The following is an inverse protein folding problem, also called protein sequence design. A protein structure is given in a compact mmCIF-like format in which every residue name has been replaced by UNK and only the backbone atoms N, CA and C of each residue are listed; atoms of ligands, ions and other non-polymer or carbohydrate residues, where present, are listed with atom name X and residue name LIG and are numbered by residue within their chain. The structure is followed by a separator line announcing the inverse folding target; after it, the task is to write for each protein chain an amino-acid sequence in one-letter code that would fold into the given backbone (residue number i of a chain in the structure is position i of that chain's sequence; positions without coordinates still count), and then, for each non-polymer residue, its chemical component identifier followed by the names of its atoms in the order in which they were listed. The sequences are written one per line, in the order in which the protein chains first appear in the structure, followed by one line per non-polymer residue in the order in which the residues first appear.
data_IF_288769551889
#
_entry.id   IF_288769551889
#
_cell.length_a   1.000
_cell.length_b   1.000
_cell.length_c   1.000
_cell.angle_alpha   90.00
_cell.angle_beta   90.00
_cell.angle_gamma   90.00
#
_symmetry.space_group_name_H-M   'P 1'
#
loop_
_entity.id
_entity.type
_entity.pdbx_description
1 polymer ?
#
# COMPACT_ATOMS: atom_id res chain seq x y z
N UNK A 1 -7.05 -0.88 18.67
CA UNK A 1 -6.03 -1.49 17.96
C UNK A 1 -4.69 -0.96 18.24
N UNK A 2 -3.78 -1.44 18.54
CA UNK A 2 -2.07 -0.80 19.16
C UNK A 2 -0.81 -1.93 18.14
N UNK A 3 -0.77 -1.09 17.44
CA UNK A 3 0.60 -1.39 16.51
C UNK A 3 2.24 -1.68 17.53
N UNK A 4 2.58 -2.27 17.12
CA UNK A 4 4.03 -2.28 17.92
C UNK A 4 5.23 -2.77 16.74
N UNK A 5 6.46 -2.02 16.76
CA UNK A 5 7.52 -2.33 15.63
C UNK A 5 8.66 -2.49 16.40
N UNK A 6 9.45 -3.13 16.33
CA UNK A 6 10.92 -3.42 16.77
C UNK A 6 11.97 -3.69 15.60
N UNK A 7 13.05 -2.99 15.63
CA UNK A 7 14.69 -3.85 14.59
C UNK A 7 14.48 -5.42 15.30
N UNK A 8 14.93 -5.78 13.73
CA UNK A 8 15.71 -7.39 14.16
C UNK A 8 16.95 -7.23 13.49
N UNK A 9 18.10 -8.14 14.41
CA UNK A 9 19.45 -8.15 14.08
C UNK A 9 20.15 -6.76 13.96
N UNK A 10 21.48 -6.71 13.93
CA UNK A 10 22.34 -5.55 13.97
C UNK A 10 22.13 -4.91 12.59
N UNK A 11 22.05 -3.09 13.02
CA UNK A 11 22.19 -2.24 11.83
C UNK A 11 23.37 -2.21 10.95
N UNK A 12 23.35 -2.68 9.62
CA UNK A 12 24.06 -2.49 8.83
C UNK A 12 23.94 -2.02 7.52
N UNK A 13 24.45 -2.23 6.11
CA UNK A 13 23.88 -1.58 4.96
C UNK A 13 22.63 -1.60 4.90
N UNK A 14 21.57 -2.77 5.69
CA UNK A 14 20.12 -2.85 5.53
C UNK A 14 19.86 -2.77 7.27
N UNK A 15 18.71 -2.47 7.40
CA UNK A 15 17.88 -2.85 8.11
C UNK A 15 16.56 -3.24 8.05
N UNK A 16 16.00 -4.67 9.38
CA UNK A 16 15.37 -5.35 9.37
C UNK A 16 13.83 -4.67 10.21
N UNK A 17 13.15 -4.67 10.13
CA UNK A 17 12.16 -4.65 11.36
C UNK A 17 10.76 -5.56 11.22
N UNK A 18 10.25 -5.89 12.32
CA UNK A 18 9.24 -6.77 13.16
C UNK A 18 7.70 -5.80 13.10
N UNK A 19 6.81 -6.17 13.08
CA UNK A 19 5.71 -5.31 13.57
C UNK A 19 4.43 -6.42 14.21
N UNK A 20 3.32 -6.26 14.76
CA UNK A 20 2.66 -7.16 15.30
C UNK A 20 1.17 -5.70 15.06
N UNK A 21 -0.11 -6.37 15.20
CA UNK A 21 -1.16 -5.75 15.35
C UNK A 21 -2.25 -5.89 16.42
N UNK A 22 -2.63 -5.95 17.09
CA UNK A 22 -3.30 -6.48 18.02
C UNK A 22 -4.41 -5.56 18.36
N UNK A 23 -5.61 -6.64 18.92
CA UNK A 23 -6.88 -5.85 19.05
C UNK A 23 -7.40 -6.86 20.20
N UNK A 24 -7.56 -5.96 21.62
CA UNK A 24 -7.66 -6.72 22.75
C UNK A 24 -6.94 -7.61 22.72
N UNK A 25 -5.70 -7.40 23.32
CA UNK A 25 -4.50 -8.35 23.67
C UNK A 25 -4.09 -9.51 22.47
N UNK A 26 -5.30 -9.71 21.30
CA UNK A 26 -4.99 -10.68 20.51
C UNK A 26 -4.61 -10.24 19.45
N UNK A 27 -3.01 -10.59 18.60
CA UNK A 27 -2.58 -10.68 17.50
C UNK A 27 -2.88 -10.71 16.05
N UNK A 28 -3.37 -9.87 15.45
CA UNK A 28 -4.38 -9.99 14.38
C UNK A 28 -3.96 -10.02 13.09
N UNK A 29 -2.12 -9.75 13.02
CA UNK A 29 -1.76 -9.66 12.22
C UNK A 29 -0.06 -9.28 12.60
N UNK A 30 0.76 -9.85 11.41
CA UNK A 30 2.33 -9.59 11.68
C UNK A 30 2.97 -9.07 10.56
N UNK A 31 3.75 -7.90 10.15
CA UNK A 31 4.69 -7.34 9.44
C UNK A 31 5.86 -8.16 9.59
N UNK A 32 7.00 -7.59 8.13
CA UNK A 32 8.25 -7.10 8.52
C UNK A 32 8.58 -6.50 7.13
N UNK A 33 9.75 -5.74 7.62
CA UNK A 33 9.99 -4.42 6.43
C UNK A 33 11.82 -4.59 6.14
N UNK A 34 12.09 -4.76 5.06
CA UNK A 34 13.66 -4.45 5.24
C UNK A 34 13.82 -3.39 4.61
N UNK A 35 14.42 -2.79 4.81
CA UNK A 35 14.72 -1.24 4.29
C UNK A 35 16.62 -0.97 4.30
N UNK A 36 16.75 -0.93 3.59
CA UNK A 36 18.33 -0.12 2.82
C UNK A 36 18.39 1.75 2.77
N UNK A 37 19.15 2.30 3.69
CA UNK A 37 19.83 3.49 3.41
C UNK A 37 19.68 4.02 2.11
N UNK A 38 19.31 5.23 1.96
CA UNK A 38 19.66 6.53 0.95
C UNK A 38 20.26 7.52 1.45
N UNK A 39 21.58 7.88 0.90
CA UNK A 39 21.83 8.71 1.20
C UNK A 39 22.03 10.13 0.08
N UNK A 40 21.83 11.27 1.34
CA UNK A 40 21.50 12.05 0.37
C UNK A 40 20.10 12.93 -0.10
N UNK A 41 18.72 12.10 0.93
CA UNK A 41 17.56 12.54 1.04
C UNK A 41 17.77 13.47 1.40
N UNK A 42 16.97 14.41 0.49
CA UNK A 42 16.07 15.80 0.82
C UNK A 42 14.65 15.37 1.53
N UNK A 43 14.62 15.77 2.65
CA UNK A 43 12.66 15.79 3.73
C UNK A 43 12.69 17.41 3.29
N UNK A 44 11.17 16.59 3.17
CA UNK A 44 9.98 17.81 3.05
C UNK A 44 9.21 17.96 4.02
N UNK A 45 9.18 19.17 4.31
CA UNK A 45 7.86 19.70 5.57
C UNK A 45 6.44 19.23 5.10
N UNK A 46 5.73 18.89 6.47
CA UNK A 46 4.25 18.65 5.74
C UNK A 46 3.88 19.67 5.85
N UNK A 47 2.82 19.74 4.46
CA UNK A 47 2.03 20.96 3.98
C UNK A 47 1.56 21.58 4.86
N UNK A 48 1.68 22.93 4.81
CA UNK A 48 1.00 24.01 6.32
C UNK A 48 -0.05 24.57 5.61
N UNK A 49 -0.69 24.42 4.34
CA UNK A 49 -1.89 25.12 3.41
C UNK A 49 -3.12 24.72 4.36
N UNK A 50 -4.22 25.29 4.53
CA UNK A 50 -5.34 25.46 5.26
C UNK A 50 -6.13 24.01 4.36
N UNK A 51 -6.08 24.26 2.96
CA UNK A 51 -6.68 22.89 2.21
C UNK A 51 -6.49 21.76 2.63
N UNK A 52 -4.98 21.53 2.98
CA UNK A 52 -4.74 20.17 3.00
C UNK A 52 -4.67 19.60 4.52
N UNK A 53 -5.30 20.26 5.53
CA UNK A 53 -5.77 20.20 7.09
C UNK A 53 -7.14 19.93 6.96
N UNK A 54 -8.49 19.85 5.51
CA UNK A 54 -9.53 20.12 5.36
C UNK A 54 -9.70 18.56 5.81
N UNK A 55 -10.58 18.04 6.48
CA UNK A 55 -10.72 16.40 6.94
C UNK A 55 -11.09 16.17 6.04
N UNK A 56 -10.62 14.72 5.55
CA UNK A 56 -11.22 13.65 4.22
C UNK A 56 -11.91 13.12 4.44
N UNK A 57 -13.20 12.96 3.90
CA UNK A 57 -14.01 11.45 4.14
C UNK A 57 -14.34 10.15 3.49
N UNK A 58 -14.30 9.25 3.63
CA UNK A 58 -14.14 7.87 3.52
C UNK A 58 -12.78 7.95 2.44
N UNK A 59 -11.87 6.62 2.39
CA UNK A 59 -10.70 5.75 2.59
C UNK A 59 -10.37 6.11 0.93
N UNK A 60 -11.33 6.55 -0.17
CA UNK A 60 -10.80 6.80 -1.96
C UNK A 60 -10.04 8.39 -0.94
N UNK A 61 -10.90 9.46 -0.57
CA UNK A 61 -10.49 11.09 -0.24
C UNK A 61 -9.09 10.82 0.51
N UNK A 62 -9.34 10.05 1.35
CA UNK A 62 -7.89 10.38 2.25
C UNK A 62 -6.66 9.71 1.64
N UNK A 63 -7.35 8.67 1.08
CA UNK A 63 -5.85 7.86 -0.05
C UNK A 63 -5.36 8.47 -1.55
N UNK A 64 -6.38 10.01 -1.67
CA UNK A 64 -6.49 10.86 -2.95
C UNK A 64 -6.92 9.62 -4.50
N UNK A 65 -7.27 8.80 -3.70
CA UNK A 65 -7.47 7.69 -5.11
C UNK A 65 -9.03 8.07 -5.92
N UNK A 66 -9.21 7.36 -6.96
CA UNK A 66 -10.35 7.21 -7.73
C UNK A 66 -10.27 6.15 -8.32
N UNK A 67 -11.22 5.54 -8.73
CA UNK A 67 -11.56 4.18 -9.65
C UNK A 67 -11.32 4.34 -10.64
N UNK A 68 -10.25 3.49 -11.59
CA UNK A 68 -10.18 3.87 -13.14
C UNK A 68 -10.19 2.09 -13.99
N UNK A 69 -11.37 1.64 -13.43
CA UNK A 69 -11.28 0.59 -14.27
C UNK A 69 -11.32 -0.77 -13.48
N UNK A 70 -11.57 -2.20 -14.26
CA UNK A 70 -11.42 -3.07 -13.31
C UNK A 70 -10.21 -3.47 -12.62
N UNK A 71 -10.40 -3.62 -11.13
CA UNK A 71 -9.61 -3.69 -10.48
C UNK A 71 -8.41 -2.49 -10.29
N UNK A 72 -8.59 -1.73 -10.51
CA UNK A 72 -7.55 -0.23 -11.09
C UNK A 72 -8.19 0.78 -10.59
N UNK A 73 -6.98 1.86 -9.73
CA UNK A 73 -7.04 3.00 -9.00
C UNK A 73 -6.19 3.86 -9.93
N UNK A 74 -6.78 5.03 -10.04
CA UNK A 74 -5.84 6.28 -10.12
C UNK A 74 -5.52 7.09 -8.91
N UNK A 75 -4.12 7.40 -9.19
CA UNK A 75 -3.42 8.21 -7.60
C UNK A 75 -3.53 9.76 -8.11
N UNK A 76 -4.78 10.39 -7.11
CA UNK A 76 -4.31 11.89 -7.50
C UNK A 76 -3.02 12.28 -6.79
N UNK A 77 -2.23 13.55 -7.53
CA UNK A 77 -1.46 14.21 -6.51
C UNK A 77 -1.62 14.75 -4.99
N UNK A 78 -1.25 14.52 -4.26
CA UNK A 78 -1.56 15.26 -2.74
C UNK A 78 -0.78 15.17 -1.99
N UNK A 79 -0.04 16.14 -1.42
CA UNK A 79 1.01 16.17 -0.24
C UNK A 79 0.91 15.47 0.77
N UNK A 80 -0.39 15.34 1.34
CA UNK A 80 -1.34 14.50 3.04
C UNK A 80 -0.73 13.47 2.46
N UNK A 81 -0.57 12.24 1.17
CA UNK A 81 -0.35 10.96 1.49
C UNK A 81 1.35 11.05 1.10
N UNK A 82 1.86 12.02 0.98
CA UNK A 82 3.35 11.70 1.07
C UNK A 82 3.89 11.25 2.53
N UNK A 83 5.09 10.92 2.50
CA UNK A 83 5.99 10.76 3.64
C UNK A 83 7.04 12.02 3.13
N UNK A 84 7.71 12.12 4.88
CA UNK A 84 9.33 13.14 4.74
C UNK A 84 9.60 13.09 3.47
N UNK A 85 10.01 12.41 2.37
CA UNK A 85 10.54 12.45 1.14
C UNK A 85 10.00 12.60 0.13
N UNK A 86 8.86 13.39 0.56
CA UNK A 86 8.16 13.69 -0.98
C UNK A 86 7.37 12.83 -1.65
N UNK A 87 7.31 11.82 -1.79
CA UNK A 87 6.41 10.34 -1.99
C UNK A 87 5.62 9.86 -1.37
N UNK A 88 4.71 9.30 -2.08
CA UNK A 88 3.60 8.10 -1.75
C UNK A 88 4.36 7.53 0.05
N UNK A 89 3.56 7.50 0.97
CA UNK A 89 3.78 6.37 1.96
C UNK A 89 3.77 5.63 1.65
N UNK A 90 4.88 4.83 2.56
CA UNK A 90 4.92 3.42 1.95
C UNK A 90 3.65 2.49 2.49
N UNK A 91 2.82 2.84 3.28
CA UNK A 91 1.47 2.42 4.12
C UNK A 91 0.43 2.53 2.83
N UNK A 92 0.33 3.89 2.70
CA UNK A 92 -0.64 4.67 1.37
C UNK A 92 -0.47 3.72 0.30
N UNK A 93 0.79 3.83 -0.27
CA UNK A 93 0.97 2.67 -1.33
C UNK A 93 0.04 1.00 -1.45
N UNK A 94 0.78 0.39 -0.16
CA UNK A 94 0.16 -1.20 0.19
C UNK A 94 -1.27 -1.14 0.15
N UNK A 95 -1.64 0.38 0.87
CA UNK A 95 -3.35 -0.12 0.53
C UNK A 95 -3.99 0.06 -0.53
N UNK A 96 -3.04 0.56 -1.79
CA UNK A 96 -3.35 0.72 -3.02
C UNK A 96 -3.46 -0.57 -3.51
N UNK A 97 -2.61 -1.26 -3.48
CA UNK A 97 -2.16 -2.52 -4.11
C UNK A 97 -3.18 -3.72 -3.44
N UNK A 98 -3.12 -3.14 -2.52
CA UNK A 98 -4.53 -4.51 -1.59
C UNK A 98 -5.39 -4.00 -2.15
N UNK A 99 -6.01 -3.15 -2.56
CA UNK A 99 -7.59 -2.67 -2.44
C UNK A 99 -7.42 -3.28 -4.46
N UNK A 100 -6.72 -3.35 -5.19
CA UNK A 100 -6.70 -3.60 -6.22
C UNK A 100 -6.70 -5.17 -6.50
N UNK A 101 -5.66 -5.37 -5.74
CA UNK A 101 -5.65 -6.89 -5.55
C UNK A 101 -6.83 -7.66 -4.80
N UNK A 102 -7.55 -7.47 -3.89
CA UNK A 102 -8.74 -7.55 -3.22
C UNK A 102 -10.05 -7.48 -4.54
N UNK A 103 -10.18 -6.52 -5.38
CA UNK A 103 -11.08 -6.24 -6.24
C UNK A 103 -10.86 -7.32 -7.02
N UNK A 104 -10.18 -7.59 -7.50
CA UNK A 104 -9.54 -8.44 -8.37
C UNK A 104 -9.80 -10.20 -8.04
N UNK A 105 -9.53 -10.39 -6.97
CA UNK A 105 -10.11 -11.78 -6.55
C UNK A 105 -11.24 -11.67 -6.43
N UNK A 106 -12.06 -10.73 -5.83
CA UNK A 106 -13.99 -11.26 -5.60
C UNK A 106 -14.56 -10.24 -6.39
N UNK A 107 -13.72 -9.63 -7.84
CA UNK A 107 -15.24 -9.51 -8.69
C UNK A 107 -15.82 -10.63 -8.97
N UNK A 108 -17.55 -10.51 -8.73
CA UNK A 108 -18.39 -11.39 -8.65
C UNK A 108 -18.69 -12.04 -7.50
N UNK A 109 -17.75 -11.91 -6.33
CA UNK A 109 -18.12 -12.77 -5.06
C UNK A 109 -18.52 -11.51 -4.38
N UNK A 110 -19.79 -10.68 -4.23
CA UNK A 110 -20.19 -10.12 -2.89
C UNK A 110 -20.66 -10.77 -1.61
N UNK A 111 -21.56 -12.11 -1.95
CA UNK A 111 -22.22 -12.76 -0.66
C UNK A 111 -20.90 -13.55 0.11
N UNK A 112 -19.64 -13.78 -0.87
CA UNK A 112 -18.52 -14.56 -0.13
C UNK A 112 -17.11 -13.83 -0.55
N UNK A 113 -16.87 -12.79 -0.20
CA UNK A 113 -15.27 -12.46 -0.37
C UNK A 113 -14.61 -12.85 0.33
N UNK A 114 -13.43 -13.26 -0.36
CA UNK A 114 -12.19 -13.89 0.20
C UNK A 114 -11.53 -12.66 0.85
N UNK A 115 -11.12 -12.70 2.35
CA UNK A 115 -10.28 -11.05 3.03
C UNK A 115 -9.03 -11.54 3.12
N UNK A 116 -7.95 -10.53 2.95
CA UNK A 116 -6.68 -10.19 3.06
C UNK A 116 -6.05 -11.26 3.80
N UNK A 117 -5.04 -12.20 3.25
CA UNK A 117 -4.45 -13.21 4.18
C UNK A 117 -2.99 -12.58 4.21
N UNK A 118 -2.61 -12.38 2.37
CA UNK A 118 -1.25 -12.07 3.32
C UNK A 118 -0.66 -10.71 1.85
N UNK A 119 -0.05 -9.88 2.26
CA UNK A 119 0.67 -8.71 1.29
C UNK A 119 2.20 -8.64 1.15
N UNK A 120 2.33 -9.00 0.26
CA UNK A 120 4.07 -8.77 0.47
C UNK A 120 4.38 -7.51 -1.09
N UNK A 121 4.91 -6.64 -0.67
CA UNK A 121 4.90 -5.56 -1.63
C UNK A 121 6.89 -5.77 -2.10
N UNK A 122 7.11 -5.16 -3.17
CA UNK A 122 8.59 -5.02 -3.26
C UNK A 122 8.48 -3.61 -4.21
N UNK A 123 9.31 -2.81 -3.43
CA UNK A 123 9.86 -1.28 -4.02
C UNK A 123 10.82 -1.29 -5.06
N UNK A 124 10.64 -1.16 -6.23
CA UNK A 124 11.55 -0.97 -6.95
C UNK A 124 12.19 0.44 -7.55
N UNK A 125 11.24 1.16 -7.25
CA UNK A 125 11.38 2.98 -7.27
C UNK A 125 10.58 3.74 -6.18
N UNK A 126 10.83 5.24 -6.47
CA UNK A 126 10.23 6.15 -5.38
C UNK A 126 8.75 6.14 -6.15
N UNK A 127 7.66 5.86 -5.59
CA UNK A 127 6.28 6.21 -6.21
C UNK A 127 6.05 7.66 -5.73
N UNK A 128 5.63 8.34 -6.74
CA UNK A 128 5.32 9.44 -6.85
C UNK A 128 3.60 9.62 -7.13
N UNK A 129 2.96 10.15 -6.87
CA UNK A 129 1.71 10.39 -6.95
C UNK A 129 1.39 11.48 -8.39
N UNK A 130 0.12 11.70 -8.76
CA UNK A 130 -0.52 12.37 -9.95
C UNK A 130 -0.02 11.48 -11.07
N UNK A 131 0.41 12.67 -12.26
CA UNK A 131 0.44 12.17 -14.02
C UNK A 131 0.05 10.73 -14.01
N UNK A 132 0.48 9.93 -14.67
CA UNK A 132 -0.32 8.59 -14.73
C UNK A 132 0.21 7.68 -13.75
N UNK A 133 0.04 7.84 -12.32
CA UNK A 133 0.28 7.60 -11.48
C UNK A 133 -1.24 6.43 -11.01
N UNK A 134 -0.78 4.89 -11.11
CA UNK A 134 -1.92 4.11 -10.83
C UNK A 134 -1.65 2.68 -10.18
N UNK A 135 -2.73 2.21 -9.62
CA UNK A 135 -2.23 0.77 -8.89
C UNK A 135 -3.51 0.32 -10.15
N UNK A 136 -2.49 -1.30 -10.33
CA UNK A 136 -4.26 -2.56 -10.79
C UNK A 136 -3.34 -3.67 -10.48
N UNK A 137 -4.23 -4.77 -10.84
CA UNK A 137 -4.32 -6.18 -10.20
C UNK A 137 -4.75 -6.97 -11.57
N UNK A 138 -4.33 -8.42 -11.55
CA UNK A 138 -4.53 -9.57 -12.08
C UNK A 138 -4.73 -10.38 -11.05
N UNK A 139 -5.76 -11.31 -11.30
CA UNK A 139 -5.67 -12.59 -10.10
C UNK A 139 -5.07 -13.73 -11.54
N UNK A 140 -4.15 -14.28 -10.22
CA UNK A 140 -3.55 -15.47 -10.52
C UNK A 140 -4.23 -16.83 -10.68
N UNK A 141 -5.12 -17.02 -9.72
CA UNK A 141 -5.80 -18.36 -9.00
C UNK A 141 -7.16 -17.19 -8.10
N UNK A 142 -8.25 -17.84 -8.81
CA UNK A 142 -9.49 -17.52 -7.72
C UNK A 142 -10.35 -19.15 -7.51
N UNK A 143 -10.21 -19.58 -6.33
CA UNK A 143 -10.58 -20.73 -5.55
C UNK A 143 -11.71 -20.53 -4.33
N UNK A 144 -12.51 -21.73 -4.36
CA UNK A 144 -13.61 -21.41 -3.50
C UNK A 144 -13.24 -20.52 -2.35
N UNK A 145 -11.70 -21.06 -1.28
CA UNK A 145 -11.98 -20.56 -0.10
C UNK A 145 -10.63 -19.89 -0.10
N UNK A 146 -9.60 -20.17 -1.35
CA UNK A 146 -8.06 -19.21 -1.66
C UNK A 146 -8.31 -18.41 -2.63
N UNK A 147 -7.34 -17.75 -3.12
CA UNK A 147 -7.16 -16.88 -4.21
C UNK A 147 -6.01 -16.09 -3.98
N UNK A 148 -4.82 -16.31 -5.16
CA UNK A 148 -3.67 -15.44 -5.58
C UNK A 148 -4.00 -14.28 -6.99
N UNK A 149 -3.40 -13.11 -6.17
CA UNK A 149 -3.07 -11.87 -7.49
C UNK A 149 -1.99 -11.41 -7.32
N UNK A 150 -1.56 -10.85 -8.77
CA UNK A 150 -0.76 -9.52 -8.91
C UNK A 150 -1.13 -8.67 -8.90
N UNK A 151 -0.29 -7.43 -7.89
CA UNK A 151 -0.53 -5.97 -7.99
C UNK A 151 0.65 -5.38 -8.65
N UNK A 152 0.44 -3.83 -8.68
CA UNK A 152 1.42 -3.33 -9.17
C UNK A 152 0.89 -1.96 -9.55
N UNK A 153 2.12 -1.05 -9.24
CA UNK A 153 2.08 0.56 -8.77
C UNK A 153 2.88 1.19 -9.96
N UNK A 154 2.05 2.27 -10.87
CA UNK A 154 3.47 2.77 -11.61
C UNK A 154 3.22 4.15 -11.00
N UNK A 155 4.16 4.95 -11.62
CA UNK A 155 4.36 6.35 -10.77
C UNK A 155 4.02 7.36 -11.61
N UNK A 156 3.75 8.54 -11.41
CA UNK A 156 3.63 9.63 -12.19
C UNK A 156 4.27 9.76 -13.80
N UNK A 157 5.28 9.30 -13.63
CA UNK A 157 6.69 8.90 -14.67
C UNK A 157 5.90 7.89 -15.80
N UNK A 158 4.78 7.31 -15.51
CA UNK A 158 4.13 6.10 -15.82
C UNK A 158 5.20 4.60 -15.99
N UNK A 159 6.33 4.99 -14.82
CA UNK A 159 7.20 3.52 -14.69
C UNK A 159 6.52 2.89 -13.74
N UNK A 160 7.15 1.39 -13.66
CA UNK A 160 6.74 0.81 -12.71
C UNK A 160 7.30 0.98 -11.62
N UNK A 161 6.57 1.15 -10.37
CA UNK A 161 7.62 1.95 -9.04
C UNK A 161 7.36 0.64 -8.30
N UNK A 162 6.11 -0.19 -8.00
CA UNK A 162 5.71 -1.14 -7.11
C UNK A 162 5.30 -2.35 -7.32
N UNK A 163 5.67 -3.47 -7.09
CA UNK A 163 4.80 -4.78 -7.64
C UNK A 163 4.58 -5.17 -6.63
N UNK A 164 3.17 -6.22 -5.93
CA UNK A 164 2.72 -6.85 -4.85
C UNK A 164 2.41 -8.38 -5.28
N UNK A 165 2.80 -9.44 -4.15
CA UNK A 165 1.58 -10.51 -4.35
C UNK A 165 0.53 -10.36 -2.89
N UNK A 166 -0.61 -10.97 -3.20
CA UNK A 166 -1.65 -10.83 -2.97
C UNK A 166 -2.13 -12.34 -2.50
N UNK A 167 -2.59 -12.52 -1.30
CA UNK A 167 -3.25 -14.10 -1.03
C UNK A 167 -4.30 -13.43 -0.43
N UNK A 168 -5.47 -14.15 -0.60
CA UNK A 168 -6.75 -13.66 0.16
C UNK A 168 -7.27 -15.87 0.46
N UNK A 169 -8.04 -15.44 1.57
CA UNK A 169 -8.56 -16.50 2.14
C UNK A 169 -9.75 -16.52 2.57
N UNK A 170 -10.97 -17.17 3.04
CA UNK A 170 -12.20 -17.34 3.50
C UNK A 170 -11.84 -17.54 5.46
#
# INVERSE_FOLDING_TARGET
MVGRAWPVGEKGPTAMALCEFSHRDVVIGTGSVRSFYITGAQFTDFPEHAEHHTRKVGLAAMMAVEADGPASLRQHADPVINNMLGIVHGGVAATGLELVASAALNAGRADTPLRTGSLRVNFLRRLVAGGECRYSATSLRVGRSTGVADAQAVGADGQLALTARFTGYR
#
